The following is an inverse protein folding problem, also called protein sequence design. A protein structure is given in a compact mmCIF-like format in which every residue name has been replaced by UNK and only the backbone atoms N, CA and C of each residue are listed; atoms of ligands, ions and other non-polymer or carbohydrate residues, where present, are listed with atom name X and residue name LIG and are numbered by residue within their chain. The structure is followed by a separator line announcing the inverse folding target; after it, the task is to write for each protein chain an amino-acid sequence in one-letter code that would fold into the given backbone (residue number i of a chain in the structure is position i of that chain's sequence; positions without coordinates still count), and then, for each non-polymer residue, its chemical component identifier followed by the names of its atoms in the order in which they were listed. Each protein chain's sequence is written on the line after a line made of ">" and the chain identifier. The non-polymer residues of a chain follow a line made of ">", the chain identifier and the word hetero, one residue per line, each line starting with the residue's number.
data_IF_069608312615
#
_entry.id   IF_069608312615
#
_cell.length_a   1.000
_cell.length_b   1.000
_cell.length_c   1.000
_cell.angle_alpha   90.00
_cell.angle_beta   90.00
_cell.angle_gamma   90.00
#
_symmetry.space_group_name_H-M   'P 1'
#
loop_
_entity.id
_entity.type
_entity.pdbx_description
1 polymer ?
#
# COMPACT_ATOMS: atom_id res chain seq x y z
N UNK A 1 -14.80 -15.28 -7.99
CA UNK A 1 -13.64 -15.02 -9.37
C UNK A 1 -13.85 -13.76 -9.33
N UNK A 2 -15.02 -13.02 -9.56
CA UNK A 2 -15.53 -11.87 -9.72
C UNK A 2 -15.11 -11.29 -8.36
N UNK A 3 -15.61 -11.59 -7.30
CA UNK A 3 -15.48 -10.74 -6.07
C UNK A 3 -14.07 -10.31 -5.67
N UNK A 4 -12.93 -10.91 -6.16
CA UNK A 4 -11.58 -10.70 -5.65
C UNK A 4 -11.00 -9.64 -6.39
N UNK A 5 -11.48 -9.34 -7.79
CA UNK A 5 -11.19 -8.30 -8.75
C UNK A 5 -12.24 -6.99 -8.22
N UNK A 6 -13.00 -6.81 -7.66
CA UNK A 6 -14.11 -6.00 -7.37
C UNK A 6 -13.54 -5.54 -5.83
N UNK A 7 -12.69 -6.23 -4.75
CA UNK A 7 -11.84 -5.57 -3.98
C UNK A 7 -10.76 -4.26 -4.78
N UNK A 8 -10.19 -4.50 -5.78
CA UNK A 8 -9.12 -3.37 -6.29
C UNK A 8 -9.48 -2.13 -5.72
N UNK A 9 -10.77 -1.67 -6.43
CA UNK A 9 -10.84 -0.28 -6.12
C UNK A 9 -10.93 0.06 -4.53
N UNK A 10 -11.06 -0.86 -3.33
CA UNK A 10 -11.12 -0.73 -2.09
C UNK A 10 -9.57 -0.59 -1.84
N UNK A 11 -8.63 -1.67 -2.38
CA UNK A 11 -6.99 -1.51 -2.39
C UNK A 11 -6.60 -0.10 -2.80
N UNK A 12 -7.29 0.58 -3.77
CA UNK A 12 -6.89 1.37 -4.12
C UNK A 12 -6.79 2.74 -3.84
N UNK A 13 -8.42 2.44 -2.53
CA UNK A 13 -8.51 3.35 -2.02
C UNK A 13 -8.17 3.91 -0.16
N UNK A 14 -7.46 2.31 0.08
CA UNK A 14 -6.87 2.25 0.86
C UNK A 14 -4.62 2.70 0.88
N UNK A 15 -4.71 2.70 -0.34
CA UNK A 15 -3.22 3.13 -1.05
C UNK A 15 -3.02 4.47 -0.72
N UNK A 16 -4.12 5.15 -1.31
CA UNK A 16 -4.33 6.04 -1.72
C UNK A 16 -3.88 7.09 -0.17
N UNK A 17 -5.24 6.66 1.11
CA UNK A 17 -5.27 6.50 2.43
C UNK A 17 -3.65 6.96 2.95
N UNK A 18 -3.01 5.49 2.67
CA UNK A 18 -1.47 5.66 3.20
C UNK A 18 -0.47 6.18 2.59
N UNK A 19 -0.68 6.83 1.52
CA UNK A 19 0.16 8.09 1.35
C UNK A 19 -0.11 8.83 1.85
N UNK A 20 -1.32 9.34 2.02
CA UNK A 20 -2.18 10.72 3.18
C UNK A 20 -1.54 10.89 4.12
N UNK A 21 -1.53 9.58 5.19
CA UNK A 21 -1.28 9.44 6.21
C UNK A 21 0.72 9.37 6.19
N UNK A 22 1.10 9.12 5.79
CA UNK A 22 2.35 8.80 5.42
C UNK A 22 3.46 10.05 5.11
N UNK A 23 2.40 11.27 4.59
CA UNK A 23 2.77 12.73 4.73
C UNK A 23 2.56 13.21 5.67
N UNK A 24 1.58 12.68 6.58
CA UNK A 24 0.91 13.52 7.76
C UNK A 24 2.18 13.29 8.75
N UNK A 25 2.85 11.75 9.24
CA UNK A 25 3.72 11.89 10.05
C UNK A 25 5.22 11.00 9.36
N UNK A 26 5.46 11.42 8.72
CA UNK A 26 6.99 10.92 7.97
C UNK A 26 7.49 11.99 7.04
N UNK A 27 6.31 13.13 6.61
CA UNK A 27 6.16 13.88 5.53
C UNK A 27 7.51 15.13 5.58
N UNK A 28 7.83 15.83 4.49
CA UNK A 28 9.13 16.55 4.90
C UNK A 28 8.88 18.23 6.16
N UNK A 29 7.71 18.19 6.62
CA UNK A 29 7.69 19.15 7.61
C UNK A 29 7.51 17.93 9.20
N UNK A 30 7.53 17.00 8.95
CA UNK A 30 7.70 16.19 9.75
C UNK A 30 9.63 16.30 10.17
N UNK A 31 10.24 15.98 9.08
CA UNK A 31 11.60 15.68 8.73
C UNK A 31 12.32 17.35 9.49
N UNK A 32 11.27 18.23 8.89
CA UNK A 32 12.12 19.90 9.55
C UNK A 32 11.94 19.79 11.30
N UNK A 33 11.19 19.62 11.26
CA UNK A 33 10.73 20.10 12.77
C UNK A 33 11.32 18.44 13.61
N UNK A 34 12.61 17.52 13.49
CA UNK A 34 13.38 16.45 14.37
C UNK A 34 12.35 15.59 14.69
N UNK A 35 10.98 15.49 14.63
CA UNK A 35 9.71 14.97 15.17
C UNK A 35 10.13 13.40 14.95
N UNK A 36 10.28 12.60 16.15
CA UNK A 36 10.33 11.39 16.28
C UNK A 36 9.01 10.59 15.70
N UNK A 37 8.64 10.11 14.57
CA UNK A 37 6.87 9.74 13.50
C UNK A 37 6.85 8.73 15.17
N UNK A 38 7.84 7.92 15.75
CA UNK A 38 7.24 6.98 17.33
C UNK A 38 6.50 7.32 18.57
N UNK A 39 6.31 8.76 18.30
CA UNK A 39 6.20 9.92 19.55
C UNK A 39 4.79 10.34 18.88
N UNK A 40 4.45 10.40 18.10
CA UNK A 40 3.46 10.86 17.53
C UNK A 40 1.93 10.05 17.91
N UNK A 41 2.02 8.86 18.24
CA UNK A 41 1.18 7.80 18.86
C UNK A 41 -0.17 7.65 17.93
N UNK A 42 -0.48 7.05 16.93
CA UNK A 42 -1.64 6.64 16.75
C UNK A 42 -2.50 6.48 17.46
N UNK A 43 -3.67 6.69 17.54
CA UNK A 43 -4.88 6.22 18.13
C UNK A 43 -5.24 4.83 18.23
N UNK A 44 -4.98 4.38 19.27
CA UNK A 44 -5.61 2.99 19.31
C UNK A 44 -6.57 1.80 17.99
N UNK A 45 -7.42 2.84 18.12
CA UNK A 45 -8.98 2.24 17.31
C UNK A 45 -8.33 2.33 15.64
N UNK A 46 -7.57 3.13 15.57
CA UNK A 46 -6.78 3.58 14.36
C UNK A 46 -6.27 2.86 13.86
N UNK A 47 -4.88 2.57 14.35
CA UNK A 47 -3.90 1.53 14.53
C UNK A 47 -4.19 0.24 14.19
N UNK A 48 -5.07 -0.65 14.96
CA UNK A 48 -6.09 -1.85 15.12
C UNK A 48 -6.65 -1.48 13.58
N UNK A 49 -7.76 -0.46 13.30
CA UNK A 49 -8.58 -0.48 11.73
C UNK A 49 -6.99 -1.04 10.60
N UNK A 50 -5.87 0.03 11.02
CA UNK A 50 -5.21 -0.20 9.83
C UNK A 50 -4.23 -1.16 10.06
N UNK A 51 -4.25 -2.01 10.91
CA UNK A 51 -3.30 -3.17 11.13
C UNK A 51 -4.07 -4.71 10.20
N UNK A 52 -5.79 -4.38 10.95
CA UNK A 52 -6.62 -5.29 10.22
C UNK A 52 -6.63 -5.03 8.55
N UNK A 53 -6.29 -3.96 8.11
CA UNK A 53 -6.51 -3.67 6.86
C UNK A 53 -5.95 -3.90 6.08
N UNK A 54 -4.28 -3.56 6.95
CA UNK A 54 -2.83 -4.37 5.74
C UNK A 54 -2.82 -6.06 6.13
N UNK A 55 -3.64 -6.75 6.94
CA UNK A 55 -3.56 -7.86 6.42
C UNK A 55 -4.47 -8.40 5.52
N UNK A 56 -5.76 -8.04 5.84
CA UNK A 56 -6.61 -8.05 4.66
C UNK A 56 -6.19 -7.77 3.22
N UNK A 57 -5.11 -6.74 3.47
CA UNK A 57 -4.75 -6.48 1.70
C UNK A 57 -3.41 -7.41 1.24
N UNK A 58 -2.58 -7.99 2.17
CA UNK A 58 -1.81 -8.98 1.87
C UNK A 58 -2.95 -10.50 1.77
N UNK A 59 -3.14 -10.83 2.56
CA UNK A 59 -3.91 -11.59 1.84
C UNK A 59 -4.94 -11.94 0.82
N UNK A 60 -5.25 -10.69 0.39
CA UNK A 60 -6.16 -10.66 -0.76
C UNK A 60 -5.22 -10.55 -1.67
N UNK A 61 -3.58 -10.07 -2.00
CA UNK A 61 -2.55 -10.32 -2.77
C UNK A 61 -2.23 -11.65 -2.96
N UNK A 62 -2.23 -12.73 -1.74
CA UNK A 62 -1.96 -14.17 -1.50
C UNK A 62 -2.89 -14.76 -2.55
N UNK A 63 -4.20 -14.65 -2.19
CA UNK A 63 -5.33 -14.63 -2.94
C UNK A 63 -5.76 -14.75 -4.58
N UNK A 64 -4.97 -13.61 -4.90
CA UNK A 64 -5.15 -12.58 -6.28
C UNK A 64 -3.76 -13.98 -7.24
N UNK A 65 -2.58 -14.07 -6.85
CA UNK A 65 -1.81 -15.02 -7.32
C UNK A 65 -2.49 -15.89 -8.02
N UNK A 66 -3.38 -16.87 -7.22
CA UNK A 66 -3.80 -17.84 -7.72
C UNK A 66 -5.10 -17.30 -9.25
N UNK A 67 -4.97 -16.52 -9.53
CA UNK A 67 -5.82 -15.81 -10.36
C UNK A 67 -4.62 -16.22 -11.92
N UNK A 68 -5.56 -16.39 -13.19
CA UNK A 68 -4.70 -16.24 -14.07
C UNK A 68 -4.68 -15.04 -14.74
N UNK A 69 -5.40 -14.26 -14.61
CA UNK A 69 -5.71 -13.10 -14.87
C UNK A 69 -5.38 -11.72 -13.48
N UNK A 70 -4.40 -10.92 -13.89
CA UNK A 70 -3.59 -9.80 -13.16
C UNK A 70 -2.76 -10.09 -12.41
N UNK A 71 -1.89 -11.86 -12.47
CA UNK A 71 -1.19 -12.29 -11.82
C UNK A 71 0.29 -11.50 -11.70
N UNK A 72 0.13 -10.68 -12.94
CA UNK A 72 1.43 -10.30 -13.43
C UNK A 72 1.64 -9.19 -11.98
N UNK A 73 0.42 -8.44 -12.37
CA UNK A 73 0.19 -6.58 -11.59
C UNK A 73 0.33 -7.27 -9.84
N UNK A 74 0.15 -8.25 -9.70
CA UNK A 74 -0.26 -9.30 -8.29
C UNK A 74 0.97 -9.10 -7.98
N UNK A 75 1.94 -9.72 -8.69
CA UNK A 75 3.22 -10.36 -7.80
C UNK A 75 4.42 -9.37 -7.80
N UNK A 76 4.26 -7.85 -9.04
CA UNK A 76 4.93 -6.89 -9.00
C UNK A 76 4.26 -6.14 -7.58
N UNK A 77 3.04 -6.09 -7.01
CA UNK A 77 2.35 -5.61 -5.98
C UNK A 77 3.19 -6.05 -4.47
N UNK A 78 3.59 -7.36 -4.99
CA UNK A 78 3.89 -8.24 -3.49
C UNK A 78 5.46 -7.94 -3.57
N UNK A 79 5.93 -7.84 -4.98
CA UNK A 79 7.58 -7.49 -4.78
C UNK A 79 8.23 -6.31 -4.36
N UNK A 80 7.05 -5.38 -4.55
CA UNK A 80 7.38 -3.63 -4.45
C UNK A 80 7.44 -3.79 -3.09
N UNK A 81 6.32 -4.65 -2.54
CA UNK A 81 5.87 -3.99 -1.04
C UNK A 81 6.85 -4.84 -0.16
N UNK A 82 7.87 -5.95 -0.81
CA UNK A 82 8.67 -6.78 0.40
C UNK A 82 9.62 -5.69 0.10
N UNK A 83 10.26 -5.61 -1.50
CA UNK A 83 11.52 -4.91 -1.80
C UNK A 83 11.32 -3.77 -0.85
N UNK A 84 10.17 -2.31 -0.55
CA UNK A 84 10.00 -1.72 -0.15
C UNK A 84 10.38 -1.70 1.83
N UNK A 85 9.69 -2.64 1.94
CA UNK A 85 9.55 -3.27 3.61
C UNK A 85 11.30 -3.42 3.92
N UNK A 86 12.04 -4.14 3.02
CA UNK A 86 13.51 -4.58 3.12
C UNK A 86 14.52 -3.37 3.04
N UNK A 87 14.15 -2.24 2.23
CA UNK A 87 14.73 -0.82 2.13
C UNK A 87 14.67 0.27 3.14
N UNK A 88 13.40 0.31 3.88
CA UNK A 88 12.89 1.10 4.96
C UNK A 88 13.71 0.45 6.13
N UNK A 89 13.58 -0.73 6.81
CA UNK A 89 14.77 -1.25 7.68
C UNK A 89 15.93 -0.87 7.68
N UNK A 90 16.67 -0.33 6.45
CA UNK A 90 18.07 0.47 6.57
C UNK A 90 18.05 1.39 5.94
N UNK A 91 17.07 2.02 5.95
CA UNK A 91 17.67 3.47 5.82
C UNK A 91 16.87 4.69 6.70
N UNK A 92 17.76 5.76 6.86
CA UNK A 92 17.18 7.14 7.57
C UNK A 92 15.96 7.33 7.69
N UNK A 93 15.03 8.06 7.97
CA UNK A 93 14.02 8.45 8.53
C UNK A 93 13.85 9.43 6.67
N UNK A 94 14.80 10.51 6.63
CA UNK A 94 14.67 10.73 5.21
C UNK A 94 14.34 10.18 3.80
N UNK A 95 14.78 9.27 3.82
CA UNK A 95 14.88 8.14 2.83
C UNK A 95 13.69 7.03 2.35
N UNK A 96 13.13 7.11 3.82
CA UNK A 96 11.61 6.33 4.11
C UNK A 96 11.35 6.99 3.14
N UNK A 97 10.64 8.51 3.34
CA UNK A 97 9.37 8.90 2.55
C UNK A 97 9.79 8.93 1.57
N UNK A 98 11.09 9.35 0.79
CA UNK A 98 11.25 8.80 -0.88
C UNK A 98 10.59 6.90 -1.30
N UNK A 99 11.10 6.82 -0.94
CA UNK A 99 10.63 4.68 -0.99
C UNK A 99 9.04 4.80 -0.69
N UNK A 100 8.65 5.05 0.37
CA UNK A 100 7.22 5.22 0.40
C UNK A 100 6.26 5.63 -0.97
N UNK A 101 6.92 7.10 -1.24
CA UNK A 101 6.03 7.42 -2.40
C UNK A 101 6.38 6.73 -3.81
N UNK A 102 7.88 6.40 -4.20
CA UNK A 102 8.14 4.98 -5.05
C UNK A 102 7.18 4.08 -5.24
N UNK A 103 7.33 3.12 -4.22
CA UNK A 103 6.21 1.96 -3.60
C UNK A 103 4.83 2.17 -3.73
N UNK A 104 4.35 3.35 -3.38
CA UNK A 104 3.30 3.66 -3.47
C UNK A 104 2.61 4.43 -4.84
N UNK A 105 3.26 4.56 -5.83
CA UNK A 105 3.04 5.33 -7.21
C UNK A 105 2.82 3.70 -7.94
N UNK A 106 4.02 3.02 -7.55
CA UNK A 106 4.23 1.27 -8.38
C UNK A 106 2.94 0.78 -8.19
N UNK A 107 2.36 0.37 -6.52
CA UNK A 107 0.85 0.25 -5.90
C UNK A 107 -0.28 0.65 -6.38
N UNK A 108 -0.52 1.79 -6.81
CA UNK A 108 -1.41 2.62 -7.45
C UNK A 108 -1.34 2.21 -9.09
N UNK A 109 -0.12 2.10 -9.85
CA UNK A 109 -0.49 1.62 -11.39
C UNK A 109 -0.71 0.28 -11.34
N UNK A 110 -0.09 -0.52 -10.40
CA UNK A 110 -0.98 -2.14 -10.52
C UNK A 110 -2.55 -1.91 -10.08
N UNK A 111 -2.46 -1.43 -9.02
CA UNK A 111 -4.04 -1.25 -9.09
C UNK A 111 -5.06 -0.85 -9.46
N UNK A 112 -4.75 0.41 -10.54
CA UNK A 112 -5.38 0.95 -11.22
C UNK A 112 -5.61 -0.29 -12.53
N UNK A 113 -4.83 -0.81 -13.08
CA UNK A 113 -4.88 -2.04 -13.96
C UNK A 113 -5.30 -3.01 -13.74
N UNK A 114 -5.33 -3.66 -12.19
CA UNK A 114 -6.51 -4.73 -11.73
C UNK A 114 -8.09 -3.70 -11.82
N UNK A 115 -7.81 -2.75 -11.68
CA UNK A 115 -9.15 -1.93 -11.46
C UNK A 115 -9.55 -1.93 -13.52
N UNK A 116 -8.81 -1.87 -13.99
CA UNK A 116 -9.22 -1.85 -15.64
C UNK A 116 -10.06 -3.12 -15.96
N UNK A 117 -9.07 -4.40 -15.43
CA UNK A 117 -9.02 -5.96 -15.75
C UNK A 117 -10.37 -6.26 -14.80
N UNK A 118 -10.97 -5.78 -14.23
CA UNK A 118 -12.00 -6.07 -13.32
C UNK A 118 -13.40 -5.62 -14.30
N UNK A 119 -13.32 -3.81 -14.51
CA UNK A 119 -13.95 -3.43 -15.42
C UNK A 119 -14.27 -4.26 -17.04
N UNK A 120 -13.34 -4.62 -17.47
CA UNK A 120 -13.43 -5.04 -18.34
C UNK A 120 -13.96 -6.58 -18.29
N UNK A 121 -14.54 -7.03 -17.29
CA UNK A 121 -14.93 -8.43 -17.04
C UNK A 121 -16.07 -8.34 -16.66
N UNK A 122 -16.76 -7.64 -15.72
CA UNK A 122 -17.97 -7.01 -15.25
C UNK A 122 -18.96 -6.35 -16.62
N UNK A 123 -18.70 -5.53 -17.37
CA UNK A 123 -18.99 -4.97 -18.77
C UNK A 123 -18.87 -5.81 -19.81
#
# INVERSE_FOLDING_TARGET
>A
MALLYSLAPFFLAFELWQLVIAERYVGIKQIERGSDPRELGLHEGIAALWSISLFLYWAWMGLMLFQAWGRLQTLFLVAVSLSGFLIRRGCGLKWVLVVLTFEGAIRIGMLVSLCAIAWRRFL
#
